data_IF_999212503424
#
_entry.id   IF_999212503424
#
_cell.length_a   1.000
_cell.length_b   1.000
_cell.length_c   1.000
_cell.angle_alpha   90.00
_cell.angle_beta   90.00
_cell.angle_gamma   90.00
#
_symmetry.space_group_name_H-M   'P 1'
#
loop_
_entity.id
_entity.type
_entity.pdbx_description
1 polymer ?
#
# COMPACT_ATOMS: atom_id res chain seq x y z
N UNK A 1 -10.11 21.93 4.30
CA UNK A 1 -10.76 21.73 3.18
C UNK A 1 -10.93 23.05 2.23
N UNK A 2 -11.43 22.88 1.14
CA UNK A 2 -12.54 24.23 0.33
C UNK A 2 -13.78 23.68 0.31
N UNK A 3 -14.53 24.38 1.78
CA UNK A 3 -16.13 24.33 2.06
C UNK A 3 -16.53 24.77 1.21
N UNK A 4 -16.43 26.34 1.23
CA UNK A 4 -16.70 27.61 0.12
C UNK A 4 -17.04 26.87 -1.14
N UNK A 5 -16.40 25.93 -1.84
CA UNK A 5 -16.28 25.16 -3.25
C UNK A 5 -17.50 23.93 -3.02
N UNK A 6 -17.16 23.30 -2.37
CA UNK A 6 -18.52 22.23 -1.88
C UNK A 6 -19.50 22.78 -1.67
N UNK A 7 -19.69 24.15 -0.64
CA UNK A 7 -21.19 24.38 -0.77
C UNK A 7 -21.79 24.84 -1.96
N UNK A 8 -21.19 25.69 -2.93
CA UNK A 8 -21.68 26.53 -3.79
C UNK A 8 -21.91 25.73 -4.79
N UNK A 9 -20.79 24.45 -4.94
CA UNK A 9 -21.48 23.32 -5.88
C UNK A 9 -22.94 22.78 -6.14
N UNK A 10 -23.67 22.71 -7.04
CA UNK A 10 -24.49 22.18 -7.44
C UNK A 10 -25.13 20.87 -6.99
N UNK A 11 -25.75 19.98 -6.13
CA UNK A 11 -25.56 18.41 -5.88
C UNK A 11 -26.58 18.04 -6.53
N UNK A 12 -26.50 17.09 -7.91
CA UNK A 12 -27.42 15.95 -7.66
C UNK A 12 -27.55 15.18 -6.79
N UNK A 13 -29.21 15.13 -6.11
CA UNK A 13 -28.94 14.44 -4.76
C UNK A 13 -30.69 14.31 -4.70
N UNK A 14 -31.15 13.37 -3.86
CA UNK A 14 -32.26 12.83 -3.56
C UNK A 14 -32.97 13.58 -2.78
N UNK A 15 -34.52 13.40 -2.60
CA UNK A 15 -35.24 14.90 -1.94
C UNK A 15 -35.01 14.90 -0.62
N UNK A 16 -35.19 13.78 -0.01
CA UNK A 16 -34.59 13.69 1.37
C UNK A 16 -32.99 14.41 1.73
N UNK A 17 -32.20 14.23 0.86
CA UNK A 17 -31.28 14.94 1.19
C UNK A 17 -30.32 16.13 1.81
N UNK A 18 -29.97 16.58 2.90
CA UNK A 18 -29.69 17.91 3.22
C UNK A 18 -29.45 18.80 1.81
N UNK A 19 -29.08 20.21 1.95
CA UNK A 19 -28.78 21.12 1.27
C UNK A 19 -26.72 21.51 1.07
N UNK A 20 -26.80 21.19 2.45
CA UNK A 20 -25.62 21.44 2.82
C UNK A 20 -24.63 20.21 2.70
N UNK A 21 -23.27 20.90 2.57
CA UNK A 21 -22.14 19.90 2.65
C UNK A 21 -21.62 19.19 3.88
N UNK A 22 -21.37 17.90 3.90
CA UNK A 22 -21.10 16.97 3.41
C UNK A 22 -22.63 16.00 2.81
N UNK A 23 -23.95 16.06 3.50
CA UNK A 23 -24.84 15.38 3.35
C UNK A 23 -25.90 15.78 1.55
N UNK A 24 -25.61 16.92 1.12
CA UNK A 24 -26.14 17.45 -0.36
C UNK A 24 -25.10 16.31 -1.18
N UNK A 25 -23.73 15.69 -1.00
CA UNK A 25 -23.18 14.64 -2.11
C UNK A 25 -23.21 13.52 -1.38
N UNK A 26 -23.85 13.03 -0.44
CA UNK A 26 -24.35 11.35 0.50
C UNK A 26 -25.77 10.98 -0.24
N UNK A 27 -25.84 10.78 -1.66
CA UNK A 27 -27.21 10.33 -1.95
C UNK A 27 -27.47 8.88 -1.42
N UNK A 28 -28.46 8.86 -1.41
CA UNK A 28 -29.54 7.04 -0.46
C UNK A 28 -29.01 7.18 0.82
N UNK A 29 -29.24 6.25 1.12
CA UNK A 29 -29.26 5.79 2.54
C UNK A 29 -27.59 5.05 2.96
N UNK A 30 -26.94 5.74 3.91
CA UNK A 30 -25.42 5.21 4.00
C UNK A 30 -25.36 3.73 4.60
N UNK A 31 -24.14 3.81 3.96
CA UNK A 31 -23.47 2.05 4.62
C UNK A 31 -23.23 2.44 5.90
N UNK A 32 -24.08 2.50 7.07
CA UNK A 32 -23.58 2.43 8.79
C UNK A 32 -23.22 1.31 9.05
N UNK A 33 -22.57 0.37 8.26
CA UNK A 33 -22.08 -0.88 8.67
C UNK A 33 -20.87 -0.86 8.38
N UNK A 34 -20.61 -0.37 7.20
CA UNK A 34 -19.40 0.49 6.68
C UNK A 34 -18.80 1.32 7.40
N UNK A 35 -19.16 2.40 7.77
CA UNK A 35 -19.48 3.73 8.55
C UNK A 35 -18.41 3.65 9.66
N UNK A 36 -19.32 2.33 10.28
CA UNK A 36 -18.81 1.53 11.96
C UNK A 36 -17.70 0.96 11.90
N UNK A 37 -17.44 -0.24 10.58
CA UNK A 37 -16.00 -0.87 10.42
C UNK A 37 -15.11 0.31 10.56
N UNK A 38 -15.27 1.52 9.65
CA UNK A 38 -14.40 2.39 9.25
C UNK A 38 -13.99 3.39 10.70
N UNK A 39 -14.53 3.51 11.25
CA UNK A 39 -14.39 3.97 12.67
C UNK A 39 -13.44 3.33 13.87
N UNK A 40 -13.98 2.01 13.42
CA UNK A 40 -13.42 1.03 14.11
C UNK A 40 -11.93 0.53 13.59
N UNK A 41 -11.43 0.56 12.14
CA UNK A 41 -10.32 0.64 11.65
C UNK A 41 -9.11 1.94 12.06
N UNK A 42 -9.82 3.04 11.86
CA UNK A 42 -9.25 4.52 12.55
C UNK A 42 -9.11 4.06 14.02
N UNK A 43 -9.49 3.66 15.00
CA UNK A 43 -9.09 3.27 16.02
C UNK A 43 -8.35 2.22 16.59
N UNK A 44 -7.66 1.12 15.51
CA UNK A 44 -6.81 0.22 15.30
C UNK A 44 -5.65 0.44 15.15
N UNK A 45 -5.66 1.90 14.03
CA UNK A 45 -4.22 2.67 14.07
C UNK A 45 -4.04 3.49 15.08
N UNK A 46 -4.62 4.52 15.65
CA UNK A 46 -4.84 4.62 16.62
C UNK A 46 -4.19 4.05 17.84
N UNK A 47 -4.33 2.74 17.88
CA UNK A 47 -3.78 1.75 19.37
C UNK A 47 -2.72 1.58 18.92
N UNK A 48 -2.15 1.14 17.46
CA UNK A 48 -0.91 1.19 17.25
C UNK A 48 0.08 2.20 17.61
N UNK A 49 -0.45 3.46 17.65
CA UNK A 49 0.19 4.77 17.78
C UNK A 49 0.32 5.09 19.22
N UNK A 50 -0.95 4.27 20.24
CA UNK A 50 -0.61 4.25 21.56
C UNK A 50 0.23 3.45 21.94
N UNK A 51 0.97 2.46 21.72
CA UNK A 51 1.60 1.26 22.08
C UNK A 51 2.99 1.21 21.21
N UNK A 52 3.32 1.89 19.96
CA UNK A 52 4.13 1.59 19.84
C UNK A 52 4.75 3.31 19.14
N UNK A 53 4.08 3.92 19.52
CA UNK A 53 4.40 5.28 18.33
C UNK A 53 5.35 6.47 19.52
N UNK A 54 5.89 6.44 21.01
CA UNK A 54 6.27 6.47 21.87
C UNK A 54 7.32 7.58 21.32
N UNK A 55 8.14 6.98 20.65
CA UNK A 55 9.63 7.22 19.92
C UNK A 55 9.29 8.62 19.11
N UNK A 56 7.84 8.63 18.80
CA UNK A 56 7.63 9.14 17.01
C UNK A 56 7.15 10.59 17.67
N UNK A 57 6.57 10.41 18.78
CA UNK A 57 5.48 11.58 19.64
C UNK A 57 6.24 13.05 19.27
N UNK A 58 7.48 13.32 19.53
CA UNK A 58 8.53 14.57 19.70
C UNK A 58 8.19 15.47 17.75
N UNK A 59 8.07 14.49 17.31
CA UNK A 59 7.64 15.05 15.87
C UNK A 59 6.50 15.43 15.85
N UNK A 60 5.40 15.33 16.60
CA UNK A 60 4.06 15.63 15.91
C UNK A 60 3.43 16.44 17.39
N UNK A 61 4.51 17.58 18.18
CA UNK A 61 4.18 18.06 18.99
C UNK A 61 2.57 19.38 19.17
N UNK A 62 2.59 19.47 17.67
CA UNK A 62 1.18 19.93 17.63
C UNK A 62 0.18 19.33 17.31
N UNK A 63 0.00 17.85 18.02
CA UNK A 63 -1.22 16.99 17.51
C UNK A 63 -1.58 16.64 18.77
N UNK A 64 -2.89 16.39 19.38
CA UNK A 64 -3.31 15.79 20.71
C UNK A 64 -4.22 14.75 20.36
N UNK A 65 -4.58 13.85 21.46
CA UNK A 65 -5.24 13.09 21.29
C UNK A 65 -5.20 11.59 20.67
N UNK A 66 -6.80 11.45 19.73
CA UNK A 66 -6.52 10.46 18.89
C UNK A 66 -5.61 10.67 17.49
N UNK A 67 -6.03 12.42 17.33
CA UNK A 67 -5.05 12.41 15.78
C UNK A 67 -3.30 12.38 16.62
N UNK A 68 -2.72 12.79 17.59
CA UNK A 68 -1.42 12.44 17.74
C UNK A 68 -1.27 10.88 17.63
N UNK A 69 -2.13 10.08 18.55
CA UNK A 69 -2.21 8.45 17.99
C UNK A 69 -2.18 8.54 17.08
N UNK A 70 -2.54 8.81 15.98
CA UNK A 70 -2.93 8.14 14.14
C UNK A 70 -1.22 8.49 13.98
N UNK A 71 -0.90 10.15 14.33
CA UNK A 71 0.01 10.41 13.35
C UNK A 71 1.59 9.59 13.98
N UNK A 72 1.84 9.01 15.07
CA UNK A 72 3.13 8.29 15.82
C UNK A 72 2.62 6.88 15.08
N UNK A 73 1.31 6.43 14.91
CA UNK A 73 1.02 4.74 14.69
C UNK A 73 1.22 4.87 13.37
N UNK A 74 1.19 5.92 12.54
CA UNK A 74 1.60 5.73 10.69
C UNK A 74 3.08 5.75 10.90
N UNK A 75 3.83 6.57 12.07
CA UNK A 75 5.19 6.92 11.78
C UNK A 75 5.89 5.57 12.43
N UNK A 76 5.59 5.00 13.35
CA UNK A 76 5.95 3.80 13.73
C UNK A 76 5.85 2.49 12.32
N UNK A 77 4.48 2.37 12.05
CA UNK A 77 4.11 1.50 10.49
C UNK A 77 5.16 1.78 9.82
N UNK A 78 5.40 3.17 9.55
CA UNK A 78 6.10 3.80 8.18
C UNK A 78 7.87 3.12 9.06
N UNK A 79 7.96 3.30 10.30
CA UNK A 79 9.64 3.02 10.25
C UNK A 79 9.67 1.22 10.18
N UNK A 80 8.84 0.64 10.41
CA UNK A 80 8.75 -0.83 10.76
C UNK A 80 8.96 -1.21 9.21
N UNK A 81 8.11 -1.09 8.12
CA UNK A 81 7.87 -1.08 6.83
C UNK A 81 8.98 -0.54 6.23
N UNK A 82 9.47 0.31 6.49
CA UNK A 82 11.16 0.99 5.95
C UNK A 82 12.40 -0.33 6.37
N UNK A 83 12.39 -0.83 6.71
CA UNK A 83 13.36 -2.00 7.37
C UNK A 83 13.03 -3.47 6.79
N UNK A 84 11.68 -3.81 6.24
CA UNK A 84 10.98 -4.86 5.77
C UNK A 84 11.59 -4.66 4.08
N UNK A 85 10.80 -3.15 3.83
CA UNK A 85 11.19 -3.17 2.77
C UNK A 85 12.50 -3.35 2.18
N UNK A 86 13.51 -2.30 2.58
CA UNK A 86 14.87 -2.35 2.83
C UNK A 86 15.67 -3.33 2.31
N UNK A 87 15.16 -5.15 3.27
CA UNK A 87 15.67 -6.03 3.35
C UNK A 87 14.72 -6.96 1.75
N UNK A 88 14.24 -6.75 1.37
CA UNK A 88 12.76 -7.32 -0.03
C UNK A 88 13.55 -6.63 -1.47
N UNK A 89 13.85 -5.06 -1.13
CA UNK A 89 14.54 -4.24 -2.25
C UNK A 89 16.40 -4.94 -2.31
N UNK A 90 17.04 -5.10 -1.51
CA UNK A 90 18.56 -5.96 -1.08
C UNK A 90 18.57 -7.52 -1.74
N UNK A 91 17.33 -8.33 -1.23
CA UNK A 91 17.21 -9.65 -1.55
C UNK A 91 16.68 -9.83 -3.54
N UNK A 92 15.93 -9.33 -3.87
CA UNK A 92 15.48 -8.89 -5.18
C UNK A 92 16.40 -8.06 -5.61
N UNK A 93 17.19 -7.72 -5.79
CA UNK A 93 18.48 -6.92 -6.49
C UNK A 93 19.38 -8.04 -6.61
N UNK A 94 19.74 -9.02 -5.05
CA UNK A 94 20.43 -10.30 -5.60
C UNK A 94 19.96 -11.17 -6.81
N UNK A 95 18.70 -11.66 -7.10
CA UNK A 95 18.62 -12.77 -7.79
C UNK A 95 18.82 -12.27 -9.05
N UNK A 96 19.00 -13.06 -10.08
CA UNK A 96 20.03 -13.31 -11.21
C UNK A 96 18.54 -12.87 -12.86
N UNK A 97 18.50 -11.70 -12.95
CA UNK A 97 17.49 -11.59 -14.23
C UNK A 97 16.47 -10.99 -13.96
N UNK A 98 16.72 -10.66 -12.46
CA UNK A 98 15.08 -10.15 -11.50
C UNK A 98 15.78 -8.56 -12.08
N UNK A 99 14.50 -7.60 -12.00
CA UNK A 99 14.42 -6.19 -12.39
C UNK A 99 13.52 -5.44 -12.18
N UNK A 100 13.51 -4.51 -10.99
CA UNK A 100 12.53 -3.94 -10.14
C UNK A 100 12.57 -2.72 -10.69
N UNK A 101 10.94 -2.41 -11.04
CA UNK A 101 11.01 -0.94 -11.37
C UNK A 101 10.21 -0.41 -10.21
N UNK A 102 10.95 1.00 -10.57
CA UNK A 102 10.84 2.17 -9.49
C UNK A 102 11.84 2.07 -8.55
N UNK A 103 11.83 3.06 -7.52
CA UNK A 103 13.77 3.19 -6.19
C UNK A 103 14.08 2.24 -5.92
N UNK A 104 15.30 1.85 -5.91
CA UNK A 104 15.86 0.76 -5.91
C UNK A 104 17.29 1.09 -4.55
N UNK A 105 17.34 2.21 -4.89
CA UNK A 105 18.57 2.93 -4.03
C UNK A 105 18.41 3.42 -2.45
N UNK A 106 18.88 2.85 -1.99
CA UNK A 106 18.86 2.15 -0.23
C UNK A 106 18.94 3.94 0.41
N UNK A 107 19.17 4.81 -0.28
CA UNK A 107 19.16 6.51 0.18
C UNK A 107 18.13 7.09 0.06
N UNK A 108 17.38 6.85 -1.08
CA UNK A 108 16.26 7.31 -1.47
C UNK A 108 14.94 6.34 -1.28
N UNK A 109 15.26 5.32 -0.50
CA UNK A 109 13.99 4.44 0.75
C UNK A 109 12.72 5.16 0.81
N UNK A 110 13.11 6.08 1.42
CA UNK A 110 12.47 7.04 1.89
C UNK A 110 11.12 7.81 1.04
N UNK A 111 11.86 8.22 0.09
CA UNK A 111 11.02 8.02 -1.44
C UNK A 111 9.94 7.08 -2.10
N UNK A 112 10.09 5.89 -1.09
CA UNK A 112 9.19 5.44 -1.41
C UNK A 112 8.04 4.99 -0.47
N UNK A 113 7.00 3.74 -0.56
CA UNK A 113 6.20 2.79 -0.15
C UNK A 113 6.44 1.52 -0.46
N UNK A 114 6.72 0.82 0.84
CA UNK A 114 6.68 -1.11 0.65
C UNK A 114 5.53 -1.62 -0.28
N UNK A 115 5.61 -1.48 -1.85
CA UNK A 115 5.01 -1.80 -3.07
C UNK A 115 6.00 -1.81 -3.84
N UNK A 116 6.83 -2.92 -4.39
CA UNK A 116 7.37 -3.40 -5.17
C UNK A 116 6.91 -3.89 -6.72
N UNK A 117 7.17 -3.36 -8.09
CA UNK A 117 6.67 -4.27 -8.80
C UNK A 117 8.26 -4.56 -9.89
N UNK A 118 8.12 -6.08 -10.38
CA UNK A 118 9.58 -6.57 -11.08
C UNK A 118 9.04 -7.27 -12.02
N UNK A 119 10.20 -7.60 -12.86
CA UNK A 119 9.96 -8.54 -13.65
C UNK A 119 10.68 -9.63 -13.86
N UNK A 120 11.31 -11.04 -14.31
CA UNK A 120 12.26 -12.15 -14.27
C UNK A 120 12.68 -12.38 -15.15
N UNK A 121 13.80 -12.21 -15.70
CA UNK A 121 13.88 -13.33 -17.56
C UNK A 121 13.50 -14.36 -17.12
N UNK A 122 13.06 -15.05 -18.52
CA UNK A 122 12.84 -16.27 -18.94
C UNK A 122 11.39 -16.31 -18.37
N UNK A 123 10.91 -15.34 -16.76
CA UNK A 123 9.75 -16.08 -16.20
C UNK A 123 8.58 -15.01 -16.27
N UNK A 124 7.24 -15.67 -16.74
CA UNK A 124 6.07 -14.82 -16.85
C UNK A 124 5.53 -14.51 -15.13
N UNK A 125 5.51 -13.06 -15.64
CA UNK A 125 4.53 -12.15 -14.24
C UNK A 125 3.52 -13.91 -13.64
N UNK A 126 2.41 -13.77 -14.13
CA UNK A 126 1.51 -15.28 -14.48
C UNK A 126 2.24 -16.10 -13.59
N UNK A 127 3.79 -16.60 -14.15
CA UNK A 127 4.07 -17.85 -13.82
C UNK A 127 4.57 -17.82 -12.24
N UNK A 128 5.27 -16.70 -12.17
CA UNK A 128 5.09 -15.90 -10.57
C UNK A 128 4.58 -16.40 -9.48
N UNK A 129 3.86 -15.51 -9.53
CA UNK A 129 2.53 -15.61 -8.96
C UNK A 129 1.93 -16.90 -8.59
N UNK A 130 1.74 -18.00 -9.77
CA UNK A 130 1.54 -19.24 -9.99
C UNK A 130 2.06 -20.52 -8.70
N UNK A 131 3.17 -19.40 -8.79
CA UNK A 131 4.82 -20.64 -7.65
C UNK A 131 4.83 -20.18 -6.37
N UNK A 132 4.51 -18.26 -6.44
CA UNK A 132 3.93 -18.00 -4.91
C UNK A 132 3.03 -18.70 -4.27
N UNK A 133 2.05 -18.28 -4.85
CA UNK A 133 0.73 -19.35 -4.49
C UNK A 133 0.74 -20.73 -4.41
N UNK A 134 1.78 -21.24 -4.82
CA UNK A 134 1.71 -22.74 -4.56
C UNK A 134 2.71 -23.05 -3.25
N UNK A 135 3.33 -21.61 -2.84
CA UNK A 135 3.96 -21.75 -1.56
C UNK A 135 3.14 -20.99 -0.61
N UNK A 136 1.99 -20.99 -0.80
CA UNK A 136 1.47 -19.87 0.12
C UNK A 136 1.54 -18.50 -0.24
N UNK A 137 2.14 -18.01 -1.14
CA UNK A 137 2.26 -16.34 -1.10
C UNK A 137 1.35 -15.91 -1.81
N UNK A 138 0.45 -15.10 -1.74
CA UNK A 138 -0.50 -13.90 -2.38
C UNK A 138 0.20 -12.64 -3.12
N UNK A 139 0.69 -12.90 -4.30
CA UNK A 139 0.71 -11.65 -5.24
C UNK A 139 0.08 -11.54 -6.33
N UNK A 140 0.13 -10.26 -6.94
CA UNK A 140 -0.60 -9.71 -7.81
C UNK A 140 -0.15 -9.89 -8.94
N UNK A 141 -0.05 -10.09 -10.35
CA UNK A 141 0.60 -9.98 -11.36
C UNK A 141 -0.93 -8.89 -12.48
N UNK A 142 0.03 -8.65 -13.60
CA UNK A 142 -0.74 -7.71 -14.44
C UNK A 142 0.03 -6.32 -14.79
N UNK A 143 -1.20 -5.49 -14.92
CA UNK A 143 -0.76 -4.28 -15.04
C UNK A 143 -1.74 -2.98 -13.74
N UNK A 144 -2.31 -3.83 -12.98
CA UNK A 144 -2.62 -3.14 -11.69
C UNK A 144 -3.44 -2.02 -11.99
N UNK A 145 -4.40 -2.09 -13.24
CA UNK A 145 -5.05 -0.72 -13.54
C UNK A 145 -4.26 0.43 -13.85
N UNK A 146 -3.10 0.37 -14.08
CA UNK A 146 -2.01 1.46 -14.47
C UNK A 146 -1.35 0.92 -15.90
N UNK A 147 -2.67 0.79 -16.92
CA UNK A 147 -2.19 0.19 -18.05
C UNK A 147 -1.29 1.67 -19.04
N UNK A 148 -1.51 2.81 -18.98
CA UNK A 148 -0.49 3.61 -19.58
C UNK A 148 0.91 3.39 -19.23
N UNK A 149 1.02 3.11 -17.78
CA UNK A 149 2.61 2.76 -17.55
C UNK A 149 2.95 1.60 -18.28
N UNK A 150 2.65 0.96 -18.07
CA UNK A 150 2.89 -0.76 -18.53
C UNK A 150 3.01 -0.57 -20.07
N UNK A 151 2.45 -0.20 -20.77
CA UNK A 151 2.37 0.47 -22.15
C UNK A 151 3.74 0.93 -22.41
N UNK A 152 4.08 2.35 -22.00
CA UNK A 152 5.38 2.68 -21.86
C UNK A 152 6.23 2.47 -21.38
N UNK A 153 6.18 1.43 -20.61
CA UNK A 153 7.49 0.44 -20.40
C UNK A 153 7.75 -0.63 -21.09
N UNK A 154 6.78 -0.72 -22.33
CA UNK A 154 6.91 -2.21 -23.18
C UNK A 154 6.81 -3.44 -22.28
N UNK A 155 5.43 -3.64 -21.20
CA UNK A 155 5.45 -4.70 -20.43
C UNK A 155 4.14 -5.72 -20.83
N UNK A 156 3.02 -4.81 -21.64
CA UNK A 156 1.82 -5.74 -21.92
C UNK A 156 2.21 -6.86 -22.53
N UNK A 157 2.89 -7.27 -23.73
CA UNK A 157 3.43 -8.37 -24.01
C UNK A 157 4.02 -9.14 -23.38
N UNK A 158 4.71 -9.24 -22.16
CA UNK A 158 4.80 -9.97 -21.16
C UNK A 158 4.41 -10.08 -20.17
N UNK A 159 2.99 -10.12 -20.46
CA UNK A 159 2.09 -9.93 -19.32
C UNK A 159 2.03 -9.25 -17.86
N UNK A 160 2.68 -7.75 -18.02
CA UNK A 160 3.00 -6.89 -16.92
C UNK A 160 4.14 -6.94 -15.99
N UNK A 161 3.61 -7.05 -15.54
CA UNK A 161 4.37 -7.31 -13.86
C UNK A 161 4.34 -8.37 -13.02
N UNK A 162 5.01 -8.55 -12.13
CA UNK A 162 4.44 -9.41 -10.75
C UNK A 162 4.60 -8.04 -9.71
N UNK A 163 3.89 -7.95 -8.29
CA UNK A 163 3.71 -7.10 -7.54
C UNK A 163 3.47 -7.28 -5.77
N UNK A 164 4.53 -7.36 -5.71
CA UNK A 164 4.21 -7.83 -3.84
C UNK A 164 3.83 -6.30 -3.18
N UNK A 165 3.59 -6.11 -1.42
CA UNK A 165 3.19 -5.47 -0.90
C UNK A 165 3.65 -5.50 0.12
N UNK A 166 4.34 -5.15 1.23
CA UNK A 166 4.42 -5.41 2.71
C UNK A 166 3.29 -4.34 3.41
N UNK A 167 2.71 -4.51 4.62
CA UNK A 167 1.88 -4.04 5.61
C UNK A 167 2.63 -4.18 7.07
N UNK A 168 2.14 -3.47 7.92
CA UNK A 168 2.43 -3.15 9.00
C UNK A 168 2.22 -4.76 9.78
N UNK A 169 1.96 -5.92 9.36
CA UNK A 169 1.45 -7.38 10.28
C UNK A 169 2.59 -8.12 9.32
N UNK A 170 3.36 -8.25 8.34
CA UNK A 170 4.37 -9.01 7.47
C UNK A 170 5.10 -9.11 8.00
N UNK A 171 6.28 -10.15 8.27
CA UNK A 171 7.76 -10.22 8.82
C UNK A 171 8.61 -10.65 8.15
N UNK A 172 9.60 -10.20 8.93
CA UNK A 172 11.05 -10.37 7.98
C UNK A 172 11.62 -11.74 7.11
N UNK A 173 10.85 -12.96 8.29
CA UNK A 173 10.90 -14.38 7.85
C UNK A 173 9.24 -14.70 6.69
N UNK A 174 8.24 -13.80 6.20
CA UNK A 174 7.84 -13.81 5.40
C UNK A 174 8.43 -13.33 4.08
N UNK A 175 9.18 -12.40 4.54
CA UNK A 175 10.57 -11.61 3.10
C UNK A 175 11.44 -12.65 3.05
N UNK A 176 11.81 -13.43 3.86
CA UNK A 176 12.91 -14.47 3.19
C UNK A 176 12.32 -15.26 2.61
N UNK A 177 10.88 -16.33 2.77
CA UNK A 177 10.12 -17.30 1.94
C UNK A 177 9.51 -16.65 0.69
N UNK A 178 9.67 -15.38 0.52
CA UNK A 178 9.52 -14.56 -1.20
C UNK A 178 10.38 -14.23 -1.36
N UNK A 179 11.41 -14.54 -0.71
CA UNK A 179 12.80 -14.71 -1.47
C UNK A 179 13.27 -15.72 -2.11
N UNK A 180 13.37 -16.80 -1.31
CA UNK A 180 13.45 -17.83 -1.59
C UNK A 180 12.81 -18.81 -2.84
N UNK A 181 11.65 -18.30 -2.53
CA UNK A 181 10.38 -19.04 -3.51
C UNK A 181 11.04 -18.24 -5.02
N UNK A 182 11.31 -17.07 -5.11
CA UNK A 182 11.89 -16.45 -6.70
C UNK A 182 12.73 -16.95 -6.96
N UNK A 183 13.96 -17.15 -5.86
CA UNK A 183 15.56 -17.30 -6.45
C UNK A 183 15.13 -18.86 -7.06
N UNK A 184 14.22 -19.67 -6.61
CA UNK A 184 14.13 -20.98 -6.73
C UNK A 184 13.43 -21.22 -8.26
N UNK A 185 13.02 -20.18 -9.01
CA UNK A 185 12.70 -20.06 -10.25
C UNK A 185 13.49 -20.84 -11.15
N UNK A 186 12.87 -21.61 -11.93
CA UNK A 186 13.44 -21.75 -13.32
C UNK A 186 13.91 -20.34 -14.48
N UNK A 187 14.91 -20.76 -15.04
CA UNK A 187 15.79 -19.77 -15.85
C UNK A 187 15.51 -20.27 -17.08
#
# INVERSE_FOLDING_TARGET
>A
GRFELLEALPAYKVRPAGDAPPHKFETGTPSFEAMAGTTAAVDYLASVGRQYGADQADQYAGFEDRRLDLKTGMAAIRAYETELCRKLVTGLQEIPGLRIYGITDPARLNQRVPTLSFTLEGTSPQEMARRLSDAGIFAWNGNFYALAVTERLGLEESGGLLRVGLVHYNTAEEVDMLLDVLADLPR
#
